data_IF_234141380732
#
_entry.id   IF_234141380732
#
_cell.length_a   1.000
_cell.length_b   1.000
_cell.length_c   1.000
_cell.angle_alpha   90.00
_cell.angle_beta   90.00
_cell.angle_gamma   90.00
#
_symmetry.space_group_name_H-M   'P 1'
#
loop_
_entity.id
_entity.type
_entity.pdbx_description
1 polymer ?
#
# COMPACT_ATOMS: atom_id res chain seq x y z
N UNK A 1 2.96 2.88 1.27
CA UNK A 1 3.94 3.67 0.70
C UNK A 1 4.22 5.46 1.11
N UNK A 2 2.68 6.12 1.48
CA UNK A 2 2.35 7.55 1.84
C UNK A 2 2.25 7.52 3.23
N UNK A 3 1.94 6.20 3.94
CA UNK A 3 1.98 5.95 5.19
C UNK A 3 3.50 5.85 5.96
N UNK A 4 4.46 4.98 5.28
CA UNK A 4 5.66 4.92 5.29
C UNK A 4 6.85 6.16 5.16
N UNK A 5 6.27 7.22 4.48
CA UNK A 5 6.51 8.25 3.81
C UNK A 5 6.03 9.18 5.26
N UNK A 6 5.09 9.21 5.21
CA UNK A 6 4.67 9.63 6.96
C UNK A 6 5.58 9.79 8.21
N UNK A 7 5.66 8.05 8.45
CA UNK A 7 6.00 7.82 9.62
C UNK A 7 7.83 8.52 9.66
N UNK A 8 7.98 7.83 8.33
CA UNK A 8 9.78 8.48 8.40
C UNK A 8 10.12 9.81 8.53
N UNK A 9 8.78 10.97 8.22
CA UNK A 9 8.54 12.21 8.07
C UNK A 9 8.00 12.57 9.78
N UNK A 10 7.85 11.37 10.15
CA UNK A 10 7.28 11.95 11.55
C UNK A 10 8.27 11.94 12.29
N UNK A 11 9.53 11.30 11.78
CA UNK A 11 10.80 11.40 12.79
C UNK A 11 11.78 12.42 12.18
N UNK A 12 11.44 13.01 11.44
CA UNK A 12 11.97 14.45 10.32
C UNK A 12 11.99 15.22 11.03
N UNK A 13 12.29 15.78 12.23
CA UNK A 13 11.65 16.95 13.02
C UNK A 13 11.97 18.12 12.74
N UNK A 14 10.65 18.97 12.61
CA UNK A 14 10.70 20.55 12.21
C UNK A 14 10.90 20.95 13.43
N UNK A 15 12.02 21.69 13.41
CA UNK A 15 12.27 22.90 14.75
C UNK A 15 11.54 24.18 14.44
N UNK A 16 10.83 24.47 15.71
CA UNK A 16 10.00 25.71 15.67
C UNK A 16 11.08 26.77 16.09
N UNK A 17 12.29 26.92 15.96
CA UNK A 17 13.24 27.77 16.15
C UNK A 17 13.29 29.07 14.99
N UNK A 18 12.66 29.75 16.23
CA UNK A 18 12.61 31.27 15.50
C UNK A 18 11.76 32.04 14.49
N UNK A 19 10.42 32.40 14.40
CA UNK A 19 9.46 32.88 13.52
C UNK A 19 8.75 32.34 12.83
N UNK A 20 8.88 30.62 13.73
CA UNK A 20 7.15 29.85 13.17
C UNK A 20 7.59 29.46 11.68
N UNK A 21 9.21 29.44 11.15
CA UNK A 21 9.15 28.65 9.80
C UNK A 21 9.28 27.01 10.35
N UNK A 22 8.66 26.58 9.06
CA UNK A 22 9.59 24.55 9.87
C UNK A 22 10.57 24.70 8.96
N UNK A 23 11.85 24.36 9.43
CA UNK A 23 12.82 23.70 9.01
C UNK A 23 13.12 22.49 8.98
N UNK A 24 13.89 22.19 7.33
CA UNK A 24 14.12 20.73 6.68
C UNK A 24 15.58 20.29 7.56
N UNK A 25 15.12 19.67 8.42
CA UNK A 25 16.86 18.90 9.30
C UNK A 25 17.79 18.25 8.13
N UNK A 26 17.97 17.68 7.05
CA UNK A 26 18.37 16.99 6.25
C UNK A 26 19.09 17.98 5.40
N UNK A 27 18.39 19.16 5.22
CA UNK A 27 19.07 20.17 4.71
C UNK A 27 19.87 21.24 5.27
N UNK A 28 21.04 21.72 5.17
CA UNK A 28 22.02 22.95 5.51
C UNK A 28 21.33 24.30 5.63
N UNK A 29 20.17 24.54 4.70
CA UNK A 29 19.71 25.59 4.56
C UNK A 29 17.89 25.51 5.21
N UNK A 30 18.06 24.78 5.84
CA UNK A 30 16.82 24.25 6.35
C UNK A 30 15.41 24.10 5.22
N UNK A 31 15.73 23.97 4.01
CA UNK A 31 14.93 24.23 2.71
C UNK A 31 14.01 22.30 2.47
N UNK A 32 13.13 22.55 2.57
CA UNK A 32 12.52 20.92 1.54
C UNK A 32 12.92 20.57 0.50
N UNK A 33 13.02 19.55 -0.26
CA UNK A 33 13.03 18.98 -1.35
C UNK A 33 13.18 17.60 -1.49
N UNK A 34 12.65 17.20 -2.51
CA UNK A 34 11.59 16.13 -2.47
C UNK A 34 12.91 14.96 -2.88
N UNK A 35 14.08 15.46 -3.27
CA UNK A 35 15.48 15.10 -3.93
C UNK A 35 16.15 14.31 -2.81
N UNK A 36 16.38 15.10 -1.71
CA UNK A 36 16.96 14.98 -0.38
C UNK A 36 15.94 13.84 0.23
N UNK A 37 14.33 14.40 0.74
CA UNK A 37 13.97 13.26 0.94
C UNK A 37 13.64 11.77 0.78
N UNK A 38 14.20 11.58 -0.76
CA UNK A 38 14.02 10.59 -1.16
C UNK A 38 15.54 9.93 -0.68
N UNK A 39 16.62 10.72 -1.04
CA UNK A 39 18.00 10.04 -0.55
C UNK A 39 17.76 9.80 0.91
N UNK A 40 17.47 10.35 2.12
CA UNK A 40 16.99 10.08 3.09
C UNK A 40 16.21 8.58 2.97
N UNK A 41 15.06 8.56 2.57
CA UNK A 41 14.43 7.26 2.65
C UNK A 41 14.83 6.11 2.38
N UNK A 42 15.40 6.53 0.95
CA UNK A 42 16.47 5.28 0.65
C UNK A 42 17.96 4.57 1.78
N UNK A 43 18.48 5.95 2.39
CA UNK A 43 19.24 5.32 3.39
C UNK A 43 18.61 4.75 4.52
N UNK A 44 17.74 4.80 4.28
CA UNK A 44 16.56 4.11 6.07
C UNK A 44 16.23 2.84 5.43
N UNK A 45 16.27 2.44 4.06
CA UNK A 45 15.81 1.45 3.48
C UNK A 45 14.42 1.55 3.26
N UNK A 46 13.71 2.30 3.10
CA UNK A 46 12.55 2.05 2.07
C UNK A 46 12.60 2.18 0.85
N UNK A 47 12.05 0.98 0.28
CA UNK A 47 12.01 0.89 -1.06
C UNK A 47 10.76 1.63 -1.74
N UNK A 48 11.13 2.74 -2.28
CA UNK A 48 10.37 2.85 -3.65
C UNK A 48 10.66 2.53 -5.10
N UNK A 49 10.75 1.53 -5.55
CA UNK A 49 11.32 0.71 -6.79
C UNK A 49 10.29 0.31 -7.50
N UNK A 50 8.95 0.34 -6.75
CA UNK A 50 7.64 -0.19 -7.33
C UNK A 50 7.18 0.82 -8.65
N UNK A 51 6.81 0.40 -10.02
CA UNK A 51 6.89 1.44 -11.10
C UNK A 51 4.69 1.28 -10.97
N UNK A 52 4.78 2.37 -10.75
CA UNK A 52 3.25 2.52 -10.86
C UNK A 52 2.29 2.73 -12.48
N UNK A 53 3.44 3.24 -13.41
CA UNK A 53 2.74 2.84 -14.64
C UNK A 53 2.14 1.70 -15.14
N UNK A 54 2.83 0.59 -14.39
CA UNK A 54 2.66 -0.70 -14.88
C UNK A 54 0.93 -1.05 -14.56
N UNK A 55 0.45 -0.46 -13.46
CA UNK A 55 -0.87 -0.73 -13.01
C UNK A 55 -1.88 0.12 -14.24
N UNK A 56 -1.45 1.38 -14.80
CA UNK A 56 -1.56 1.82 -15.79
C UNK A 56 -1.61 1.08 -17.28
N UNK A 57 -1.18 0.27 -17.58
CA UNK A 57 -0.63 -0.74 -18.64
C UNK A 57 -1.52 -1.86 -18.54
N UNK A 58 -1.97 -1.95 -17.54
CA UNK A 58 -3.05 -3.36 -17.84
C UNK A 58 -4.01 -3.22 -18.53
N UNK A 59 -4.65 -4.57 -18.81
CA UNK A 59 -5.78 -4.17 -19.96
C UNK A 59 -7.15 -4.67 -19.14
N UNK A 60 -7.69 -3.78 -17.82
CA UNK A 60 -8.37 -3.88 -17.65
C UNK A 60 -9.46 -2.63 -17.43
N UNK A 61 -10.64 -2.67 -16.53
CA UNK A 61 -11.50 -1.40 -16.36
C UNK A 61 -10.97 -0.43 -15.36
N UNK A 62 -11.00 0.71 -15.75
CA UNK A 62 -10.69 1.81 -14.97
C UNK A 62 -10.72 1.21 -13.79
N UNK A 63 -11.33 1.27 -13.31
CA UNK A 63 -12.14 1.02 -11.65
C UNK A 63 -11.25 0.00 -11.59
N UNK A 64 -10.67 -0.89 -11.57
CA UNK A 64 -9.50 -1.82 -11.11
C UNK A 64 -8.27 -1.27 -11.02
N UNK A 65 -7.91 -0.34 -12.18
CA UNK A 65 -6.48 0.25 -12.15
C UNK A 65 -6.60 1.41 -11.03
N UNK A 66 -7.93 1.89 -10.56
CA UNK A 66 -7.92 3.09 -9.97
C UNK A 66 -7.58 2.14 -8.30
N UNK A 67 -8.25 1.23 -8.04
CA UNK A 67 -8.23 0.08 -6.56
C UNK A 67 -6.77 0.11 -6.34
N UNK A 68 -6.21 -0.84 -7.42
CA UNK A 68 -5.03 -0.88 -7.54
C UNK A 68 -3.90 0.00 -6.97
N UNK A 69 -4.11 1.24 -7.82
CA UNK A 69 -3.22 2.37 -7.44
C UNK A 69 -3.64 2.54 -5.84
N UNK A 70 -4.82 2.56 -5.50
CA UNK A 70 -4.93 3.00 -4.34
C UNK A 70 -4.63 2.30 -3.11
N UNK A 71 -4.58 0.61 -3.14
CA UNK A 71 -3.77 0.28 -2.56
C UNK A 71 -2.39 0.24 -2.49
N UNK A 72 -1.61 0.37 -3.56
CA UNK A 72 -0.28 0.27 -3.56
C UNK A 72 0.11 1.75 -2.69
N UNK A 73 -0.71 2.45 -2.65
CA UNK A 73 -0.12 3.85 -1.92
C UNK A 73 -0.68 3.74 -0.28
N UNK A 74 -1.50 2.59 0.08
CA UNK A 74 -2.55 2.50 1.06
C UNK A 74 -3.33 3.26 1.64
N UNK A 75 -3.91 3.69 0.63
CA UNK A 75 -5.30 4.93 0.94
C UNK A 75 -6.81 4.43 0.48
N UNK A 76 -6.81 3.02 0.50
CA UNK A 76 -8.03 2.71 0.68
C UNK A 76 -8.78 3.20 2.59
N UNK A 77 -9.95 2.60 2.48
CA UNK A 77 -10.14 3.82 3.64
C UNK A 77 -10.88 2.87 5.05
N UNK A 78 -9.70 2.15 5.10
CA UNK A 78 -9.51 1.34 6.13
C UNK A 78 -9.82 1.57 7.59
N UNK A 79 -10.51 1.23 8.73
CA UNK A 79 -10.74 1.71 10.34
C UNK A 79 -9.21 2.44 10.43
N UNK A 80 -7.96 1.61 10.44
CA UNK A 80 -6.42 2.07 11.33
C UNK A 80 -6.39 3.54 10.37
N UNK A 81 -6.33 3.77 8.54
CA UNK A 81 -6.52 4.53 7.82
C UNK A 81 -7.49 5.78 8.04
N UNK A 82 -8.14 6.02 8.64
CA UNK A 82 -9.83 6.94 9.01
C UNK A 82 -9.13 7.35 11.03
N UNK A 83 -8.55 6.36 11.47
CA UNK A 83 -8.32 6.81 13.06
C UNK A 83 -6.63 7.59 12.86
N UNK A 84 -5.86 7.04 11.78
CA UNK A 84 -4.51 8.35 11.39
C UNK A 84 -5.11 9.56 11.32
N UNK A 85 -6.49 10.09 10.24
CA UNK A 85 -6.81 10.74 10.19
C UNK A 85 -7.59 12.03 11.09
N UNK A 86 -7.71 11.35 12.42
CA UNK A 86 -8.29 11.59 13.85
C UNK A 86 -10.00 11.12 13.44
N UNK A 87 -10.38 10.18 12.82
CA UNK A 87 -11.91 10.19 12.58
C UNK A 87 -11.94 9.09 13.90
N UNK A 88 -12.70 9.61 14.91
CA UNK A 88 -12.81 8.97 15.99
C UNK A 88 -14.56 7.88 15.63
N UNK A 89 -13.69 6.27 15.85
CA UNK A 89 -14.40 5.60 15.78
C UNK A 89 -15.18 4.76 16.68
N UNK A 90 -14.58 5.15 18.20
CA UNK A 90 -15.26 5.02 19.66
C UNK A 90 -15.43 3.51 19.70
N UNK A 91 -16.34 2.79 20.21
CA UNK A 91 -16.47 1.55 20.52
C UNK A 91 -16.16 0.73 19.69
N UNK A 92 -15.97 0.50 18.33
CA UNK A 92 -15.71 -0.53 17.17
C UNK A 92 -14.28 -0.29 16.95
N UNK A 93 -13.55 0.39 17.66
CA UNK A 93 -11.68 0.09 17.60
C UNK A 93 -11.73 0.55 16.14
N UNK A 94 -10.15 0.02 16.08
CA UNK A 94 -9.61 -0.72 14.55
C UNK A 94 -9.18 -1.75 13.91
N UNK A 95 -10.50 -2.65 15.08
CA UNK A 95 -10.56 -4.38 14.37
C UNK A 95 -11.20 -4.17 13.35
N UNK A 96 -10.05 -5.68 12.47
CA UNK A 96 -10.98 -6.24 11.27
C UNK A 96 -12.27 -6.63 11.36
N UNK A 97 -12.74 -6.93 10.57
CA UNK A 97 -14.34 -6.77 10.43
C UNK A 97 -15.00 -8.72 10.31
N UNK A 98 -13.82 -8.93 9.99
CA UNK A 98 -13.93 -10.41 9.36
C UNK A 98 -13.32 -11.14 10.23
N UNK A 99 -12.07 -10.67 10.83
CA UNK A 99 -11.65 -11.98 11.94
C UNK A 99 -11.07 -11.68 13.43
N UNK A 100 -11.42 -10.27 13.34
CA UNK A 100 -11.75 -9.61 14.67
C UNK A 100 -10.60 -9.92 15.73
N UNK A 101 -9.52 -10.38 15.13
CA UNK A 101 -8.05 -10.91 15.86
C UNK A 101 -7.10 -9.29 15.99
N UNK A 102 -6.76 -8.86 14.46
CA UNK A 102 -6.33 -7.88 14.23
C UNK A 102 -6.65 -6.29 13.97
N UNK A 103 -6.02 -5.60 13.76
CA UNK A 103 -6.24 -4.46 13.20
C UNK A 103 -6.42 -4.28 11.48
N UNK A 104 -7.56 -3.60 11.37
CA UNK A 104 -8.10 -3.63 9.80
C UNK A 104 -7.20 -2.32 9.17
N UNK A 105 -5.96 -2.77 8.61
CA UNK A 105 -5.18 -2.46 7.47
C UNK A 105 -5.17 -2.90 6.04
N UNK A 106 -5.02 -2.45 5.07
CA UNK A 106 -5.22 -2.78 3.73
C UNK A 106 -4.36 -4.26 4.04
N UNK A 107 -3.01 -4.12 4.41
CA UNK A 107 -2.04 -5.71 4.16
C UNK A 107 -3.04 -7.05 4.50
N UNK A 108 -3.64 -6.51 5.90
CA UNK A 108 -4.47 -7.37 6.78
C UNK A 108 -6.18 -7.59 5.78
N UNK A 109 -6.32 -6.69 5.14
CA UNK A 109 -7.62 -7.19 4.57
C UNK A 109 -7.56 -7.46 3.53
N UNK A 110 -6.53 -7.51 2.70
CA UNK A 110 -6.16 -8.03 1.37
C UNK A 110 -5.07 -8.93 1.53
N UNK A 111 -4.47 -9.46 2.28
CA UNK A 111 -3.41 -10.37 2.35
C UNK A 111 -3.04 -11.43 3.38
N UNK A 112 -3.60 -10.96 4.79
CA UNK A 112 -3.08 -11.53 5.77
C UNK A 112 -4.63 -12.15 6.20
N UNK A 113 -5.95 -11.32 5.88
CA UNK A 113 -6.86 -12.24 6.84
C UNK A 113 -6.89 -13.39 6.54
N UNK A 114 -7.62 -14.40 7.38
CA UNK A 114 -7.76 -15.65 7.22
C UNK A 114 -9.19 -15.36 6.26
N UNK A 115 -9.93 -15.00 6.57
CA UNK A 115 -11.24 -14.48 5.67
C UNK A 115 -11.17 -14.09 4.11
N UNK A 116 -9.94 -13.25 3.87
CA UNK A 116 -9.55 -12.89 2.64
C UNK A 116 -8.73 -14.75 2.37
N UNK A 117 -8.19 -14.63 2.72
CA UNK A 117 -7.19 -16.05 2.29
C UNK A 117 -8.15 -17.16 1.64
N UNK A 118 -9.22 -17.78 2.60
CA UNK A 118 -10.61 -18.93 2.29
C UNK A 118 -10.85 -17.83 0.91
N UNK A 119 -11.26 -16.52 0.21
CA UNK A 119 -11.61 -16.67 -0.96
C UNK A 119 -10.57 -16.74 -1.62
N UNK A 120 -9.09 -16.23 -1.68
CA UNK A 120 -7.89 -16.34 -2.44
C UNK A 120 -8.12 -17.62 -2.87
N UNK A 121 -8.06 -18.62 -2.22
CA UNK A 121 -7.51 -19.91 -2.26
C UNK A 121 -8.78 -20.60 -3.33
N UNK A 122 -10.12 -20.10 -3.08
CA UNK A 122 -11.47 -20.74 -4.19
C UNK A 122 -11.03 -20.20 -5.48
N UNK A 123 -10.78 -18.31 -5.43
CA UNK A 123 -10.45 -17.72 -6.75
C UNK A 123 -9.48 -18.38 -7.41
N UNK A 124 -8.11 -19.03 -7.07
CA UNK A 124 -7.15 -19.31 -7.30
C UNK A 124 -7.32 -20.78 -8.01
N UNK A 125 -8.28 -21.63 -7.27
CA UNK A 125 -8.33 -22.84 -7.37
C UNK A 125 -8.95 -22.93 -8.98
N UNK A 126 -9.93 -22.11 -9.06
CA UNK A 126 -10.48 -22.35 -10.71
C UNK A 126 -9.24 -22.21 -11.80
N UNK A 127 -8.14 -22.00 -11.55
CA UNK A 127 -7.00 -21.64 -12.51
C UNK A 127 -6.08 -22.59 -11.82
N UNK A 128 -6.31 -23.72 -10.87
CA UNK A 128 -5.43 -24.88 -10.63
C UNK A 128 -3.69 -23.90 -10.05
N UNK A 129 -4.02 -22.56 -9.50
CA UNK A 129 -2.62 -21.97 -8.83
C UNK A 129 -2.90 -22.18 -7.19
N UNK A 130 -1.90 -22.57 -7.02
CA UNK A 130 -1.87 -22.59 -5.06
C UNK A 130 -2.05 -20.87 -4.46
N UNK A 131 -2.92 -20.86 -3.41
CA UNK A 131 -2.58 -19.90 -2.68
C UNK A 131 -0.77 -19.95 -1.85
N UNK A 132 -0.12 -18.82 -2.33
CA UNK A 132 0.92 -18.52 -1.02
C UNK A 132 0.53 -16.70 -0.42
N UNK A 133 0.73 -16.34 0.83
CA UNK A 133 0.86 -15.65 1.56
C UNK A 133 1.32 -14.24 0.74
N UNK A 134 0.53 -13.21 0.30
CA UNK A 134 1.56 -12.04 -0.21
C UNK A 134 2.38 -10.96 0.85
N UNK A 135 3.78 -10.75 1.30
CA UNK A 135 3.97 -9.74 1.88
C UNK A 135 3.51 -8.30 1.84
N UNK A 136 3.29 -8.35 0.64
CA UNK A 136 2.31 -6.76 0.54
C UNK A 136 2.00 -6.85 -0.97
N UNK A 137 1.74 -5.79 -1.07
CA UNK A 137 0.86 -5.12 -2.46
C UNK A 137 2.30 -5.52 -3.96
N UNK A 138 3.45 -5.12 -3.55
CA UNK A 138 4.03 -5.67 -4.77
C UNK A 138 4.14 -7.05 -5.03
N UNK A 139 4.23 -7.96 -4.16
CA UNK A 139 3.94 -9.64 -4.27
C UNK A 139 2.84 -9.69 -4.98
N UNK A 140 1.51 -9.43 -4.69
CA UNK A 140 0.38 -9.48 -4.98
C UNK A 140 0.23 -8.92 -6.32
N UNK A 141 0.38 -7.73 -6.66
CA UNK A 141 0.48 -7.36 -7.81
C UNK A 141 1.23 -8.17 -9.02
N UNK A 142 2.66 -8.61 -9.00
CA UNK A 142 3.25 -9.54 -9.94
C UNK A 142 2.46 -10.52 -9.64
N UNK A 143 1.62 -10.99 -9.06
CA UNK A 143 1.43 -12.22 -9.11
C UNK A 143 -0.04 -12.23 -10.18
N UNK A 144 -1.06 -11.11 -9.51
CA UNK A 144 -2.13 -10.82 -10.57
C UNK A 144 -1.61 -10.58 -11.65
N UNK A 145 -0.36 -9.82 -12.33
CA UNK A 145 -0.26 -9.21 -13.58
C UNK A 145 0.30 -10.67 -14.24
N UNK A 146 0.79 -12.07 -13.81
CA UNK A 146 1.00 -13.36 -14.01
C UNK A 146 -0.03 -13.93 -14.34
N UNK A 147 -1.29 -13.75 -14.08
CA UNK A 147 -2.73 -14.49 -14.01
C UNK A 147 -3.21 -13.64 -15.17
N UNK A 148 -3.44 -12.24 -15.15
CA UNK A 148 -3.76 -11.30 -16.19
C UNK A 148 -3.11 -12.04 -17.80
N UNK A 149 -2.01 -12.25 -17.77
CA UNK A 149 -1.31 -12.38 -18.86
C UNK A 149 -1.67 -14.21 -19.66
N UNK A 150 -1.82 -15.03 -18.69
CA UNK A 150 -1.87 -16.32 -18.96
C UNK A 150 -3.31 -16.37 -18.99
N UNK A 151 -4.32 -15.22 -18.49
CA UNK A 151 -5.57 -15.07 -19.09
C UNK A 151 -5.98 -14.91 -20.87
N UNK A 152 -4.69 -13.52 -21.31
CA UNK A 152 -5.37 -13.18 -22.38
C UNK A 152 -4.47 -14.21 -23.10
N UNK A 153 -3.36 -15.19 -23.28
CA UNK A 153 -3.07 -16.20 -23.39
C UNK A 153 -3.81 -17.03 -23.86
N UNK A 154 -4.29 -17.76 -23.19
CA UNK A 154 -5.72 -18.67 -23.35
C UNK A 154 -6.73 -18.07 -24.23
N UNK A 155 -6.96 -16.87 -24.26
CA UNK A 155 -7.99 -16.44 -24.83
C UNK A 155 -7.63 -16.04 -26.32
N UNK A 156 -6.32 -16.09 -26.46
CA UNK A 156 -5.53 -15.56 -27.78
C UNK A 156 -5.12 -16.93 -28.44
N UNK A 157 -4.88 -17.70 -27.89
CA UNK A 157 -4.10 -19.17 -28.90
C UNK A 157 -4.28 -20.39 -28.11
N UNK A 158 -5.79 -20.17 -27.31
CA UNK A 158 -6.32 -21.17 -26.93
C UNK A 158 -7.67 -21.64 -27.43
#
# INVERSE_FOLDING_TARGET
MVSRLKEAMSNMILFPEVEGRLLWIHDNQGVFSMRKLIEVLLSVGVDLSFDFDKIWKLMVPLKVKSFLWMISIDRLPTKEFLIRRGVKLGQLGNGCPWCYRESETVVHLFFHCNFIESFWRKFLDWWEVKWSPFDGFPDFFSYFVIMSLIQVWLKVYG
#
